data_IF_898464763912
#
_entry.id   IF_898464763912
#
_cell.length_a   1.000
_cell.length_b   1.000
_cell.length_c   1.000
_cell.angle_alpha   90.00
_cell.angle_beta   90.00
_cell.angle_gamma   90.00
#
_symmetry.space_group_name_H-M   'P 1'
#
loop_
_entity.id
_entity.type
_entity.pdbx_description
1 polymer ?
#
# COMPACT_ATOMS: atom_id res chain seq x y z
N UNK A 1 22.48 2.33 1.19
CA UNK A 1 21.89 3.38 0.92
C UNK A 1 22.61 4.05 -0.33
N UNK A 2 23.38 4.19 -0.97
CA UNK A 2 23.96 4.64 -2.75
C UNK A 2 24.06 4.35 -3.47
N UNK A 3 23.55 3.13 -3.33
CA UNK A 3 22.98 2.10 -4.40
C UNK A 3 21.54 2.50 -4.83
N UNK A 4 20.90 2.79 -4.10
CA UNK A 4 19.34 2.83 -4.44
C UNK A 4 18.94 4.20 -4.69
N UNK A 5 19.95 5.01 -4.03
CA UNK A 5 19.65 5.80 -4.58
C UNK A 5 20.36 6.70 -6.21
N UNK A 6 21.44 6.11 -6.36
CA UNK A 6 21.75 5.69 -7.90
C UNK A 6 20.98 4.87 -8.88
N UNK A 7 20.37 4.09 -8.53
CA UNK A 7 18.93 3.49 -9.02
C UNK A 7 17.95 4.46 -8.99
N UNK A 8 17.55 4.92 -7.96
CA UNK A 8 16.29 5.92 -8.20
C UNK A 8 16.89 7.24 -9.10
N UNK A 9 17.92 7.44 -9.28
CA UNK A 9 18.78 8.50 -10.48
C UNK A 9 18.78 8.17 -11.30
N UNK A 10 19.03 6.65 -11.99
CA UNK A 10 18.92 6.59 -13.60
C UNK A 10 17.50 6.54 -13.15
N UNK A 11 16.41 5.54 -12.83
CA UNK A 11 15.11 5.24 -13.22
C UNK A 11 14.68 7.10 -13.12
N UNK A 12 14.50 8.30 -12.80
CA UNK A 12 14.68 9.47 -12.98
C UNK A 12 14.85 9.93 -14.34
N UNK A 13 16.20 9.88 -14.80
CA UNK A 13 16.38 10.48 -15.91
C UNK A 13 15.97 9.74 -17.49
N UNK A 14 15.82 8.21 -16.86
CA UNK A 14 14.93 7.58 -17.98
C UNK A 14 13.76 7.83 -18.27
N UNK A 15 12.85 8.03 -17.07
CA UNK A 15 11.76 8.61 -17.16
C UNK A 15 12.16 9.89 -18.14
N UNK A 16 12.21 10.91 -17.39
CA UNK A 16 12.79 12.30 -18.24
C UNK A 16 13.20 12.29 -19.34
N UNK A 17 13.89 11.49 -20.11
CA UNK A 17 14.44 11.68 -21.53
C UNK A 17 13.00 10.82 -22.34
N UNK A 18 12.14 9.78 -21.79
CA UNK A 18 10.79 9.08 -22.38
C UNK A 18 10.16 10.31 -22.44
N UNK A 19 9.93 11.43 -21.97
CA UNK A 19 9.51 12.11 -21.66
C UNK A 19 9.74 13.10 -23.18
N UNK A 20 10.60 13.49 -22.76
CA UNK A 20 11.25 14.27 -23.73
C UNK A 20 11.05 13.99 -24.90
N UNK A 21 11.36 12.77 -25.34
CA UNK A 21 11.32 12.17 -26.85
C UNK A 21 9.89 12.36 -27.19
N UNK A 22 8.97 12.07 -26.38
CA UNK A 22 7.56 11.77 -26.93
C UNK A 22 7.12 13.55 -26.78
N UNK A 23 7.38 14.61 -25.83
CA UNK A 23 6.84 16.11 -26.48
C UNK A 23 7.89 16.36 -27.54
N UNK A 24 8.96 15.89 -27.89
CA UNK A 24 9.73 16.52 -29.21
C UNK A 24 8.87 15.68 -30.34
N UNK A 25 8.84 14.61 -30.63
CA UNK A 25 8.29 14.09 -31.92
C UNK A 25 6.79 14.85 -31.99
N UNK A 26 6.29 15.27 -30.89
CA UNK A 26 4.88 15.84 -31.68
C UNK A 26 4.95 17.60 -31.91
N UNK A 27 6.40 18.12 -31.60
CA UNK A 27 6.80 19.38 -32.02
C UNK A 27 7.21 18.97 -33.30
N UNK A 28 7.88 18.21 -33.21
CA UNK A 28 8.24 18.16 -34.62
C UNK A 28 7.08 17.51 -36.15
N UNK A 29 6.41 17.37 -35.42
CA UNK A 29 4.93 16.94 -35.94
C UNK A 29 4.46 17.69 -36.55
N UNK A 30 4.04 18.74 -35.76
CA UNK A 30 3.26 20.14 -35.64
C UNK A 30 4.51 21.11 -36.58
N UNK A 31 5.61 21.61 -36.12
CA UNK A 31 5.97 22.19 -37.15
C UNK A 31 6.13 21.66 -38.26
N UNK A 32 6.41 20.62 -38.90
CA UNK A 32 6.03 19.90 -40.05
C UNK A 32 4.91 20.04 -40.59
N UNK A 33 3.78 20.02 -40.20
CA UNK A 33 2.46 20.47 -40.57
C UNK A 33 2.38 21.25 -41.01
N UNK A 34 3.11 22.92 -40.45
CA UNK A 34 3.24 24.37 -40.40
C UNK A 34 4.03 24.24 -41.52
N UNK A 35 4.88 24.02 -41.48
CA UNK A 35 5.73 23.82 -43.08
C UNK A 35 5.63 23.68 -44.14
N UNK A 36 4.87 23.00 -43.98
CA UNK A 36 3.92 21.98 -45.55
C UNK A 36 2.81 22.75 -45.98
N UNK A 37 2.25 23.64 -44.94
CA UNK A 37 0.97 24.58 -44.79
C UNK A 37 1.32 26.08 -45.60
N UNK A 38 2.55 26.32 -44.88
CA UNK A 38 3.05 27.46 -45.68
C UNK A 38 3.75 27.65 -47.06
N UNK A 39 4.50 26.57 -47.54
CA UNK A 39 4.88 25.64 -48.37
C UNK A 39 3.81 26.09 -49.90
N UNK A 40 2.50 25.23 -49.69
CA UNK A 40 1.41 25.34 -49.97
C UNK A 40 0.62 26.54 -50.43
N UNK A 41 1.05 27.41 -49.75
CA UNK A 41 0.06 28.93 -49.70
C UNK A 41 1.11 29.74 -50.44
N UNK A 42 2.21 29.17 -51.11
CA UNK A 42 3.30 29.99 -51.64
C UNK A 42 3.29 29.20 -53.61
N UNK A 43 3.09 27.42 -53.27
CA UNK A 43 3.21 26.47 -54.74
C UNK A 43 1.73 26.78 -55.44
N UNK A 44 0.80 26.85 -54.75
CA UNK A 44 -0.44 26.75 -55.24
C UNK A 44 -0.74 27.99 -56.48
N UNK A 45 -0.65 29.50 -55.83
CA UNK A 45 -0.95 30.69 -56.48
C UNK A 45 0.50 30.51 -57.93
N UNK A 46 1.62 29.78 -57.81
CA UNK A 46 2.29 29.90 -58.57
C UNK A 46 2.25 28.99 -59.75
N UNK A 47 1.46 28.28 -59.26
CA UNK A 47 1.31 26.79 -60.27
C UNK A 47 0.00 27.16 -60.62
N UNK A 48 -0.66 27.44 -60.31
CA UNK A 48 -2.53 27.64 -60.92
C UNK A 48 -2.54 28.89 -61.02
N UNK A 49 -2.10 30.27 -61.53
CA UNK A 49 -2.42 31.36 -61.81
C UNK A 49 -3.86 32.01 -62.44
N UNK A 50 -4.81 31.13 -62.54
CA UNK A 50 -6.19 31.63 -62.59
C UNK A 50 -7.35 31.49 -61.79
N UNK A 51 -7.89 32.25 -61.11
CA UNK A 51 -8.70 32.03 -60.04
C UNK A 51 -9.71 30.88 -59.76
N UNK A 52 -9.84 30.81 -60.91
CA UNK A 52 -11.28 29.52 -61.32
C UNK A 52 -10.56 28.45 -60.96
N UNK A 53 -9.79 27.87 -60.87
CA UNK A 53 -8.59 26.40 -61.31
C UNK A 53 -8.52 26.71 -59.73
N UNK A 54 -8.18 27.53 -59.06
CA UNK A 54 -7.70 27.51 -57.29
C UNK A 54 -9.40 27.53 -56.34
N UNK A 55 -10.03 27.84 -56.94
CA UNK A 55 -11.55 27.90 -56.28
C UNK A 55 -11.59 26.25 -56.53
N UNK A 56 -11.80 25.59 -57.84
CA UNK A 56 -11.87 24.05 -57.80
C UNK A 56 -11.10 22.98 -56.99
N UNK A 57 -10.04 23.36 -56.63
CA UNK A 57 -9.09 22.97 -55.55
C UNK A 57 -9.37 22.70 -54.76
N UNK A 58 -10.11 24.42 -53.85
CA UNK A 58 -10.67 24.26 -52.71
C UNK A 58 -11.74 23.46 -52.47
N UNK A 59 -12.37 23.55 -53.66
CA UNK A 59 -14.19 22.89 -53.18
C UNK A 59 -13.80 21.42 -52.51
N UNK A 60 -12.41 20.60 -53.69
CA UNK A 60 -11.81 19.51 -53.51
C UNK A 60 -11.58 19.41 -51.75
N UNK A 61 -10.50 20.38 -51.52
CA UNK A 61 -10.35 20.73 -50.16
C UNK A 61 -11.19 20.06 -49.03
N UNK A 62 -11.99 21.15 -49.25
CA UNK A 62 -13.20 21.17 -48.12
C UNK A 62 -14.55 20.25 -47.68
N UNK A 63 -14.50 19.06 -49.19
CA UNK A 63 -15.26 17.66 -48.88
C UNK A 63 -13.99 16.67 -48.13
N UNK A 64 -12.66 16.76 -48.18
CA UNK A 64 -11.61 16.01 -47.59
C UNK A 64 -11.37 16.24 -46.22
N UNK A 65 -11.74 17.70 -45.88
CA UNK A 65 -11.36 18.67 -44.89
C UNK A 65 -12.77 17.88 -43.65
N UNK A 66 -14.08 17.72 -44.11
CA UNK A 66 -15.25 17.90 -43.46
C UNK A 66 -15.26 16.45 -43.43
N UNK A 67 -14.37 15.46 -44.39
CA UNK A 67 -14.75 14.07 -43.75
C UNK A 67 -13.40 13.86 -42.48
N UNK A 68 -12.22 14.41 -42.75
CA UNK A 68 -11.58 14.64 -41.50
C UNK A 68 -12.06 14.91 -40.29
N UNK A 69 -12.68 16.15 -40.33
CA UNK A 69 -12.83 16.14 -38.94
C UNK A 69 -14.44 15.81 -38.40
N UNK A 70 -15.29 14.92 -39.46
CA UNK A 70 -16.03 13.77 -39.10
C UNK A 70 -15.47 12.67 -37.79
N UNK A 71 -14.28 12.47 -38.88
CA UNK A 71 -13.31 11.30 -38.33
C UNK A 71 -12.52 11.41 -37.01
N UNK A 72 -12.28 12.60 -36.81
CA UNK A 72 -11.68 13.52 -35.49
C UNK A 72 -12.70 13.33 -34.71
N UNK A 73 -14.13 13.83 -35.51
CA UNK A 73 -15.00 13.48 -33.44
C UNK A 73 -15.00 12.70 -33.37
N UNK A 74 -15.41 11.93 -34.37
CA UNK A 74 -15.54 10.01 -34.04
C UNK A 74 -14.57 9.81 -33.17
N UNK A 75 -13.59 9.70 -33.36
CA UNK A 75 -12.56 9.37 -32.42
C UNK A 75 -12.12 9.90 -31.16
N UNK A 76 -12.72 11.39 -31.02
CA UNK A 76 -13.02 11.90 -29.88
C UNK A 76 -14.34 10.87 -29.10
N UNK A 77 -14.94 11.15 -29.45
CA UNK A 77 -16.46 10.00 -28.91
C UNK A 77 -16.07 8.78 -29.01
N UNK A 78 -15.37 7.62 -29.32
CA UNK A 78 -14.64 6.49 -29.12
C UNK A 78 -13.63 6.76 -28.09
N UNK A 79 -12.76 8.04 -27.92
CA UNK A 79 -12.22 8.00 -26.78
C UNK A 79 -12.60 8.17 -25.50
N UNK A 80 -13.84 9.20 -25.32
CA UNK A 80 -14.99 9.14 -24.40
C UNK A 80 -15.14 8.44 -23.41
N UNK A 81 -15.97 7.30 -24.71
CA UNK A 81 -16.62 5.86 -24.49
C UNK A 81 -15.37 5.63 -23.82
N UNK A 82 -14.06 5.10 -24.24
CA UNK A 82 -13.32 4.05 -23.46
C UNK A 82 -13.13 4.70 -22.00
N UNK A 83 -12.59 6.22 -22.25
CA UNK A 83 -12.65 6.57 -20.83
C UNK A 83 -13.58 6.56 -19.67
N UNK A 84 -14.82 6.20 -20.41
CA UNK A 84 -16.11 6.30 -19.34
C UNK A 84 -16.22 4.80 -18.89
N UNK A 85 -15.51 3.88 -19.82
CA UNK A 85 -15.30 2.13 -19.39
C UNK A 85 -14.07 1.85 -18.34
N UNK A 86 -13.44 2.98 -18.60
CA UNK A 86 -11.86 2.94 -17.52
C UNK A 86 -12.13 3.03 -16.30
N UNK A 87 -13.29 4.62 -16.22
CA UNK A 87 -13.80 4.91 -14.79
C UNK A 87 -14.43 3.75 -13.88
N UNK A 88 -15.28 3.29 -14.99
CA UNK A 88 -16.42 2.27 -14.26
C UNK A 88 -15.67 1.21 -13.37
N UNK A 89 -14.42 0.74 -14.03
CA UNK A 89 -13.32 -0.26 -14.10
C UNK A 89 -13.10 0.10 -12.81
N UNK A 90 -12.26 1.44 -13.03
CA UNK A 90 -11.78 1.81 -11.64
C UNK A 90 -12.45 2.05 -10.37
N UNK A 91 -13.84 2.53 -10.70
CA UNK A 91 -14.60 2.11 -9.30
C UNK A 91 -14.70 1.21 -8.83
N UNK A 92 -15.09 0.34 -10.10
CA UNK A 92 -15.27 -1.24 -9.24
C UNK A 92 -14.17 -2.07 -8.42
N UNK A 93 -12.62 -1.82 -8.50
CA UNK A 93 -11.44 -1.94 -8.13
C UNK A 93 -11.48 -1.27 -6.47
N UNK A 94 -12.11 0.03 -6.95
CA UNK A 94 -11.99 0.72 -5.58
C UNK A 94 -12.67 -0.46 -4.48
N UNK A 95 -13.34 -0.24 -4.91
CA UNK A 95 -14.84 -1.24 -4.14
C UNK A 95 -14.20 -2.55 -3.48
N UNK A 96 -14.00 -3.10 -4.35
CA UNK A 96 -13.23 -4.38 -3.73
C UNK A 96 -12.03 -3.96 -3.37
N UNK A 97 -11.47 -3.51 -3.30
CA UNK A 97 -9.85 -2.62 -2.31
C UNK A 97 -10.51 -2.31 -1.41
N UNK A 98 -11.85 -1.63 -1.02
CA UNK A 98 -12.50 -0.68 0.12
C UNK A 98 -12.77 -2.32 0.48
N UNK A 99 -13.17 -2.79 0.34
CA UNK A 99 -13.90 -4.48 0.85
C UNK A 99 -12.66 -5.45 1.51
N UNK A 100 -11.27 -5.98 0.85
CA UNK A 100 -10.31 -6.71 1.59
C UNK A 100 -9.87 -5.58 2.74
N UNK A 101 -9.91 -4.22 2.70
CA UNK A 101 -9.04 -3.19 3.68
C UNK A 101 -9.88 -3.39 4.81
N UNK A 102 -11.38 -3.52 4.68
CA UNK A 102 -12.07 -3.76 5.98
C UNK A 102 -11.63 -5.18 6.79
N UNK A 103 -12.09 -6.11 5.80
CA UNK A 103 -11.31 -7.63 6.23
C UNK A 103 -10.34 -7.44 6.96
N UNK A 104 -9.43 -6.86 6.06
CA UNK A 104 -8.04 -6.90 6.84
C UNK A 104 -8.12 -6.26 8.26
N UNK A 105 -8.55 -4.75 8.36
CA UNK A 105 -8.82 -4.28 9.48
C UNK A 105 -9.47 -5.32 10.33
N UNK A 106 -10.39 -5.78 10.18
CA UNK A 106 -11.03 -6.81 11.67
C UNK A 106 -10.53 -8.08 11.40
N UNK A 107 -9.40 -8.55 10.56
CA UNK A 107 -8.38 -9.60 11.40
C UNK A 107 -7.41 -8.82 11.98
N UNK A 108 -7.35 -7.61 11.99
CA UNK A 108 -5.92 -7.26 12.57
C UNK A 108 -6.37 -6.75 14.35
N UNK A 109 -7.96 -6.15 14.48
CA UNK A 109 -8.45 -5.98 15.61
C UNK A 109 -8.59 -7.68 16.51
N UNK A 110 -8.90 -8.32 15.52
CA UNK A 110 -9.24 -9.93 16.10
C UNK A 110 -7.42 -10.37 16.92
N UNK A 111 -6.56 -10.20 15.72
CA UNK A 111 -5.31 -10.69 16.06
C UNK A 111 -4.86 -9.92 17.28
N UNK A 112 -4.97 -8.52 17.15
CA UNK A 112 -4.59 -7.73 18.61
C UNK A 112 -5.09 -7.82 20.20
N UNK A 113 -6.73 -8.45 20.28
CA UNK A 113 -7.34 -9.08 20.94
C UNK A 113 -6.47 -10.31 21.56
N UNK A 114 -5.99 -10.79 20.38
CA UNK A 114 -5.00 -12.37 20.86
C UNK A 114 -3.86 -12.27 21.42
N UNK A 115 -3.23 -11.30 20.84
CA UNK A 115 -1.81 -10.87 21.33
C UNK A 115 -1.78 -9.87 22.65
N UNK A 116 -2.86 -9.55 22.78
CA UNK A 116 -3.43 -8.81 24.41
C UNK A 116 -3.56 -9.88 25.26
N UNK A 117 -4.45 -10.82 25.06
CA UNK A 117 -4.38 -12.05 25.65
C UNK A 117 -3.43 -13.00 26.30
N UNK A 118 -2.60 -13.10 25.03
CA UNK A 118 -1.45 -13.77 25.20
C UNK A 118 -0.38 -12.72 26.30
N UNK A 119 -0.40 -11.94 25.83
CA UNK A 119 0.38 -10.87 26.91
C UNK A 119 0.00 -11.03 28.18
N UNK A 120 -1.50 -10.60 28.72
CA UNK A 120 -2.07 -11.05 30.16
C UNK A 120 -1.62 -12.80 30.59
N UNK A 121 -1.68 -13.59 29.62
CA UNK A 121 -1.11 -14.92 30.00
C UNK A 121 0.04 -14.90 30.66
N UNK A 122 0.98 -14.45 29.92
CA UNK A 122 2.83 -14.74 29.66
C UNK A 122 3.09 -13.23 31.29
N UNK A 123 2.55 -12.70 31.17
CA UNK A 123 2.29 -11.95 32.73
C UNK A 123 2.39 -12.82 34.09
N UNK A 124 1.20 -13.44 34.18
CA UNK A 124 0.17 -14.70 35.26
C UNK A 124 1.41 -15.75 35.19
N UNK A 125 2.11 -16.40 33.89
CA UNK A 125 3.22 -17.06 33.71
C UNK A 125 4.29 -17.16 34.35
N UNK A 126 4.56 -15.99 33.87
CA UNK A 126 6.44 -15.05 34.70
C UNK A 126 5.58 -14.69 36.37
N UNK A 127 5.02 -14.55 36.74
CA UNK A 127 4.30 -14.26 38.00
C UNK A 127 4.65 -16.08 38.74
N UNK A 128 4.14 -16.63 38.19
CA UNK A 128 3.81 -17.41 38.38
C UNK A 128 5.82 -18.77 38.24
N UNK A 129 6.20 -18.72 37.89
CA UNK A 129 7.93 -18.86 37.67
C UNK A 129 8.50 -18.10 38.58
N UNK A 130 8.44 -16.89 39.21
CA UNK A 130 9.00 -15.75 40.02
C UNK A 130 8.32 -16.79 41.53
N UNK A 131 7.22 -16.85 41.50
CA UNK A 131 6.59 -17.54 43.02
C UNK A 131 7.09 -18.94 43.40
N UNK A 132 7.20 -20.09 41.88
CA UNK A 132 7.70 -21.22 42.31
C UNK A 132 9.41 -21.34 42.44
N UNK A 133 10.05 -20.07 41.95
CA UNK A 133 11.30 -19.75 42.47
C UNK A 133 11.59 -19.53 43.83
N UNK A 134 10.69 -18.71 44.23
CA UNK A 134 10.94 -18.04 45.58
C UNK A 134 10.31 -19.82 46.79
N UNK A 135 9.58 -20.25 46.06
CA UNK A 135 9.10 -21.10 46.79
C UNK A 135 10.20 -22.35 46.82
N UNK A 136 11.23 -22.59 45.88
CA UNK A 136 12.40 -23.84 45.77
C UNK A 136 13.32 -22.79 46.63
N UNK A 137 13.43 -21.66 46.89
CA UNK A 137 14.53 -20.91 47.96
C UNK A 137 14.50 -21.18 49.31
N UNK A 138 13.30 -21.28 49.21
CA UNK A 138 12.87 -21.50 50.85
C UNK A 138 12.53 -22.94 50.97
N UNK A 139 12.30 -23.54 50.21
CA UNK A 139 12.47 -25.19 50.68
C UNK A 139 13.81 -26.00 50.52
N UNK A 140 14.36 -24.96 50.18
CA UNK A 140 16.05 -25.28 50.27
C UNK A 140 16.40 -24.51 51.48
N UNK A 141 15.83 -23.09 52.01
CA UNK A 141 16.32 -23.29 53.44
C UNK A 141 15.96 -24.01 54.41
N UNK A 142 14.67 -24.07 54.10
CA UNK A 142 14.00 -25.21 55.32
C UNK A 142 15.07 -26.53 55.30
N UNK A 143 15.53 -26.86 54.66
CA UNK A 143 16.16 -28.70 54.25
C UNK A 143 17.46 -28.16 55.01
N UNK A 144 18.17 -27.23 55.20
CA UNK A 144 19.33 -26.86 55.64
C UNK A 144 19.01 -26.10 57.06
N UNK A 145 18.02 -25.47 57.29
CA UNK A 145 18.09 -24.85 58.88
C UNK A 145 17.17 -26.37 59.60
N UNK A 146 16.77 -26.98 59.10
CA UNK A 146 15.78 -27.88 59.49
C UNK A 146 16.90 -29.04 61.20
N UNK A 147 17.83 -29.16 60.95
CA UNK A 147 18.51 -29.87 62.28
C UNK A 147 19.29 -28.78 62.80
N UNK A 148 19.44 -27.57 62.26
CA UNK A 148 20.30 -26.60 62.53
C UNK A 148 20.05 -25.44 63.28
N UNK A 149 18.76 -24.69 62.97
CA UNK A 149 18.13 -23.79 63.34
C UNK A 149 16.75 -23.77 63.55
N UNK A 150 15.83 -23.88 64.39
CA UNK A 150 14.54 -24.18 64.76
C UNK A 150 13.93 -22.86 64.35
N UNK A 151 14.44 -21.50 64.76
CA UNK A 151 13.72 -20.66 64.57
C UNK A 151 13.62 -20.64 62.99
N UNK A 152 14.76 -20.23 62.21
CA UNK A 152 15.33 -20.43 61.28
C UNK A 152 14.01 -20.91 59.92
N UNK A 153 13.85 -22.35 61.06
CA UNK A 153 13.06 -23.65 60.06
C UNK A 153 11.57 -23.10 59.83
N UNK A 154 11.28 -22.88 61.34
CA UNK A 154 9.36 -22.38 61.07
C UNK A 154 9.55 -20.81 60.50
N UNK A 155 10.13 -20.12 60.27
CA UNK A 155 9.92 -18.96 59.55
C UNK A 155 10.09 -19.07 58.00
N UNK A 156 11.30 -20.04 57.48
CA UNK A 156 11.58 -20.60 55.61
C UNK A 156 9.99 -20.92 55.98
N UNK A 157 9.64 -22.14 56.84
CA UNK A 157 8.47 -22.50 56.51
C UNK A 157 7.14 -21.79 56.51
N UNK A 158 6.43 -21.11 57.30
CA UNK A 158 5.95 -19.86 56.95
C UNK A 158 5.93 -19.39 55.69
N UNK A 159 7.29 -18.76 55.34
CA UNK A 159 6.48 -17.74 54.22
C UNK A 159 6.58 -18.69 52.71
N UNK A 160 7.18 -19.82 53.10
CA UNK A 160 6.97 -21.10 51.77
C UNK A 160 5.36 -21.08 51.43
N UNK A 161 4.51 -21.64 53.03
CA UNK A 161 3.29 -22.06 52.74
C UNK A 161 2.55 -20.25 52.41
N UNK A 162 2.57 -18.98 52.30
CA UNK A 162 2.24 -18.15 52.10
C UNK A 162 2.87 -17.58 50.41
N UNK A 163 3.68 -18.27 49.81
CA UNK A 163 3.99 -18.68 48.24
C UNK A 163 2.78 -19.46 47.78
N UNK A 164 2.61 -20.26 48.56
CA UNK A 164 1.80 -21.38 47.77
C UNK A 164 0.93 -21.39 47.92
N UNK A 165 0.01 -20.52 48.65
CA UNK A 165 -1.15 -20.01 49.22
C UNK A 165 -1.33 -18.98 47.67
N UNK A 166 -0.57 -18.52 47.36
CA UNK A 166 -0.76 -17.18 46.67
C UNK A 166 -0.90 -18.11 45.05
N UNK A 167 0.21 -18.97 44.78
CA UNK A 167 0.08 -19.65 43.49
C UNK A 167 -1.22 -20.57 43.93
N UNK A 168 -2.11 -21.54 44.77
CA UNK A 168 -2.91 -21.83 44.64
C UNK A 168 -4.11 -21.11 43.90
N UNK A 169 -4.61 -19.44 44.54
CA UNK A 169 -5.00 -18.71 44.42
C UNK A 169 -4.90 -17.90 43.25
N UNK A 170 -4.03 -17.71 42.39
CA UNK A 170 -3.82 -17.68 41.31
C UNK A 170 -4.73 -18.66 39.80
N UNK A 171 -3.88 -19.63 40.34
CA UNK A 171 -4.80 -20.66 39.53
C UNK A 171 -6.03 -21.13 39.48
N UNK A 172 -6.73 -21.09 40.86
CA UNK A 172 -8.11 -21.12 40.91
C UNK A 172 -9.10 -20.37 40.19
N UNK A 173 -8.35 -18.99 40.41
CA UNK A 173 -8.83 -17.63 39.44
C UNK A 173 -8.83 -18.11 38.30
N UNK A 174 -7.89 -18.90 37.35
CA UNK A 174 -7.57 -18.63 36.22
C UNK A 174 -8.79 -19.88 35.70
N UNK A 175 -9.07 -20.59 36.31
CA UNK A 175 -9.91 -22.16 36.12
C UNK A 175 -11.10 -21.37 36.31
N UNK A 176 -11.65 -20.46 36.96
CA UNK A 176 -13.34 -20.22 37.15
C UNK A 176 -13.47 -19.04 36.02
N UNK A 177 -12.53 -18.60 35.29
CA UNK A 177 -12.28 -17.83 33.86
C UNK A 177 -12.54 -18.29 32.89
N UNK A 178 -12.57 -20.31 32.96
CA UNK A 178 -12.07 -20.94 31.34
C UNK A 178 -13.34 -21.78 31.59
N UNK A 179 -14.34 -21.45 32.93
CA UNK A 179 -16.49 -22.18 32.54
C UNK A 179 -16.71 -20.96 32.51
#
# INVERSE_FOLDING_TARGET
MELYLNDMRKLKKMEEKTNQDKLSGLYILLTFVIIIWVISAFIVPCLYPKLSDRALLGDSFGVINSLFSGLAFAGIIYTILLQRKELALQRQELKDTRIELNRSATAQENSERQQRRQSANLKTTAKLNALSTLVSYYSNVETKTKNSDGAKYRHAQSEQEIYIQRIKEILNRKESFND
#
